data_IF_199857416645
#
_entry.id   IF_199857416645
#
_cell.length_a   1.000
_cell.length_b   1.000
_cell.length_c   1.000
_cell.angle_alpha   90.00
_cell.angle_beta   90.00
_cell.angle_gamma   90.00
#
_symmetry.space_group_name_H-M   'P 1'
#
loop_
_entity.id
_entity.type
_entity.pdbx_description
1 polymer ?
#
# COMPACT_ATOMS: atom_id res chain seq x y z
N UNK A 1 -19.27 -13.21 5.13
CA UNK A 1 -18.92 -11.79 4.73
C UNK A 1 -18.43 -11.24 3.25
N UNK A 2 -18.96 -10.39 2.96
CA UNK A 2 -18.36 -9.15 2.11
C UNK A 2 -16.87 -8.78 2.18
N UNK A 3 -15.72 -9.07 1.19
CA UNK A 3 -15.05 -8.09 1.60
C UNK A 3 -15.03 -6.93 1.89
N UNK A 4 -14.64 -5.67 2.20
CA UNK A 4 -14.56 -4.39 2.93
C UNK A 4 -13.80 -3.65 1.35
N UNK A 5 -14.38 -2.67 0.89
CA UNK A 5 -14.00 -1.65 -0.23
C UNK A 5 -13.62 -0.53 -0.05
N UNK A 6 -12.87 0.26 -1.04
CA UNK A 6 -12.61 1.50 -0.52
C UNK A 6 -13.07 1.79 -1.64
N UNK A 7 -13.91 3.20 -1.60
CA UNK A 7 -14.59 3.61 -2.16
C UNK A 7 -13.92 5.17 -2.99
N UNK A 8 -13.98 5.35 -4.24
CA UNK A 8 -13.64 6.79 -4.15
C UNK A 8 -14.46 7.72 -4.78
N UNK A 9 -15.59 7.93 -4.52
CA UNK A 9 -16.92 8.47 -4.16
C UNK A 9 -17.93 7.88 -4.12
N UNK A 10 -18.93 8.56 -3.32
CA UNK A 10 -20.41 7.64 -4.06
C UNK A 10 -20.95 7.10 -4.62
N UNK A 11 -20.59 8.03 -6.07
CA UNK A 11 -21.28 7.57 -7.25
C UNK A 11 -20.19 7.03 -8.27
N UNK A 12 -18.88 7.22 -7.47
CA UNK A 12 -17.60 6.53 -8.43
C UNK A 12 -17.48 5.05 -8.04
N UNK A 13 -16.04 4.56 -8.70
CA UNK A 13 -15.86 3.52 -8.98
C UNK A 13 -15.69 3.14 -7.60
N UNK A 14 -15.03 1.75 -7.08
CA UNK A 14 -14.99 0.91 -5.54
C UNK A 14 -13.74 -0.22 -5.97
N UNK A 15 -12.83 -0.37 -5.57
CA UNK A 15 -11.64 -1.10 -5.63
C UNK A 15 -11.45 -2.26 -4.34
N UNK A 16 -11.26 -3.33 -4.38
CA UNK A 16 -10.67 -4.45 -2.89
C UNK A 16 -9.39 -3.99 -3.18
N UNK A 17 -8.72 -2.77 -1.89
CA UNK A 17 -7.43 -3.20 -1.35
C UNK A 17 -7.04 -4.28 -1.11
N UNK A 18 -5.66 -4.82 -0.66
CA UNK A 18 -5.24 -5.71 0.46
C UNK A 18 -5.35 -5.49 1.70
N UNK A 19 -4.83 -4.47 2.27
CA UNK A 19 -5.41 -3.56 3.06
C UNK A 19 -5.43 -2.18 2.76
N UNK A 20 -6.37 -1.79 4.05
CA UNK A 20 -6.67 -0.33 4.01
C UNK A 20 -7.33 -0.20 5.64
N UNK A 21 -6.72 1.27 5.74
CA UNK A 21 -6.79 1.94 7.34
C UNK A 21 -7.73 2.94 7.10
N UNK A 22 -8.13 3.45 8.34
CA UNK A 22 -9.03 5.23 8.28
C UNK A 22 -8.91 5.32 9.63
N UNK A 23 -8.90 6.25 9.77
CA UNK A 23 -8.79 7.05 11.48
C UNK A 23 -9.95 8.02 11.29
N UNK A 24 -10.88 7.77 10.28
CA UNK A 24 -12.01 9.12 10.41
C UNK A 24 -13.31 8.12 10.72
N UNK A 25 -14.03 9.29 11.38
CA UNK A 25 -15.18 8.69 12.16
C UNK A 25 -16.67 8.35 11.55
N UNK A 26 -16.32 8.97 9.89
CA UNK A 26 -17.71 8.56 9.00
C UNK A 26 -17.87 6.84 8.57
N UNK A 27 -16.36 6.41 8.72
CA UNK A 27 -16.19 5.03 8.30
C UNK A 27 -16.27 4.19 9.39
N UNK A 28 -16.69 4.19 10.78
CA UNK A 28 -16.41 3.37 11.82
C UNK A 28 -17.99 2.47 11.78
N UNK A 29 -18.90 3.84 11.23
CA UNK A 29 -20.19 3.24 11.12
C UNK A 29 -20.88 2.15 9.59
N UNK A 30 -19.72 2.19 8.73
CA UNK A 30 -19.34 1.80 7.67
C UNK A 30 -19.06 0.48 7.17
N UNK A 31 -20.33 -0.59 7.02
CA UNK A 31 -19.80 -1.78 7.53
C UNK A 31 -19.40 -2.39 5.76
N UNK A 32 -19.29 -1.92 5.17
CA UNK A 32 -18.82 -2.40 3.83
C UNK A 32 -18.27 -1.52 3.25
N UNK A 33 -18.22 -0.27 2.72
CA UNK A 33 -17.65 0.33 2.04
C UNK A 33 -17.01 1.61 2.51
N UNK A 34 -15.51 1.64 2.43
CA UNK A 34 -14.79 3.06 3.57
C UNK A 34 -14.51 4.01 2.30
N UNK A 35 -14.71 5.05 2.74
CA UNK A 35 -14.27 6.17 1.52
C UNK A 35 -13.51 7.26 1.85
N UNK A 36 -13.28 7.38 3.25
CA UNK A 36 -12.23 7.75 3.94
C UNK A 36 -11.18 7.20 4.54
N UNK A 37 -10.30 6.19 3.64
CA UNK A 37 -9.05 5.65 4.14
C UNK A 37 -8.09 6.90 4.15
N UNK A 38 -6.96 6.35 5.30
CA UNK A 38 -5.51 7.19 5.07
C UNK A 38 -5.00 6.66 4.60
N UNK A 39 -4.57 5.20 4.37
CA UNK A 39 -3.32 4.36 4.10
C UNK A 39 -4.19 3.58 3.25
N UNK A 40 -3.66 3.14 2.06
CA UNK A 40 -4.11 1.95 1.55
C UNK A 40 -2.47 1.06 0.93
N UNK A 41 -2.90 -0.39 1.54
CA UNK A 41 -1.93 -1.20 1.16
C UNK A 41 -2.52 -1.81 -0.26
N UNK A 42 -1.37 -2.80 -1.30
CA UNK A 42 -1.76 -3.14 -2.46
C UNK A 42 -0.57 -4.02 -2.24
N UNK A 43 -0.37 -5.36 -2.64
CA UNK A 43 0.53 -6.40 -2.74
C UNK A 43 0.35 -6.62 -4.54
N UNK A 44 1.30 -6.52 -5.24
CA UNK A 44 1.34 -6.67 -6.94
C UNK A 44 1.85 -8.00 -7.17
N UNK A 45 0.79 -8.41 -7.51
CA UNK A 45 1.39 -9.84 -9.25
C UNK A 45 1.86 -9.32 -10.19
N UNK A 46 2.12 -10.23 -10.98
CA UNK A 46 2.44 -9.29 -12.44
C UNK A 46 0.94 -8.87 -13.43
N UNK A 47 0.15 -9.52 -12.97
CA UNK A 47 -1.53 -9.27 -13.68
C UNK A 47 -1.66 -8.27 -12.86
N UNK A 48 -1.49 -7.79 -12.13
CA UNK A 48 -1.97 -6.62 -11.57
C UNK A 48 -1.02 -5.08 -11.46
N UNK A 49 0.54 -5.26 -11.22
CA UNK A 49 1.10 -4.32 -10.57
C UNK A 49 1.45 -2.92 -12.14
N UNK A 50 0.78 -3.27 -13.19
CA UNK A 50 0.53 -1.67 -13.98
C UNK A 50 -0.46 -1.20 -13.99
N UNK A 51 -1.73 -2.24 -13.28
CA UNK A 51 -2.98 -1.21 -12.77
C UNK A 51 -2.66 -0.46 -11.82
N UNK A 52 -2.00 -1.28 -10.13
CA UNK A 52 -2.44 -0.53 -9.30
C UNK A 52 -0.97 0.69 -8.97
N UNK A 53 -0.14 0.21 -9.70
CA UNK A 53 0.96 1.39 -10.27
C UNK A 53 -0.24 2.66 -10.90
N UNK A 54 -0.40 2.26 -11.83
CA UNK A 54 -1.11 3.20 -12.55
C UNK A 54 -2.30 3.93 -12.41
N UNK A 55 -3.15 2.98 -13.15
CA UNK A 55 -5.04 3.47 -13.29
C UNK A 55 -5.44 3.65 -11.42
N UNK A 56 -5.11 2.29 -10.77
CA UNK A 56 -5.46 2.56 -9.18
C UNK A 56 -5.05 3.61 -8.35
N UNK A 57 -3.77 3.77 -8.74
CA UNK A 57 -3.34 4.95 -8.10
C UNK A 57 -3.80 6.47 -8.11
N UNK A 58 -3.69 6.68 -9.54
CA UNK A 58 -5.08 8.03 -10.49
C UNK A 58 -5.94 8.20 -9.75
N UNK A 59 -6.72 7.06 -9.24
CA UNK A 59 -8.06 7.24 -8.74
C UNK A 59 -8.00 6.94 -6.79
N UNK A 60 -7.22 6.38 -6.15
CA UNK A 60 -6.84 6.48 -4.77
C UNK A 60 -6.53 7.98 -4.58
N UNK A 61 -5.57 8.67 -5.34
CA UNK A 61 -5.32 10.21 -5.27
C UNK A 61 -5.81 11.31 -5.33
N UNK A 62 -7.54 10.90 -5.21
CA UNK A 62 -8.80 11.94 -5.41
C UNK A 62 -9.27 11.64 -4.22
N UNK A 63 -9.17 10.74 -3.20
CA UNK A 63 -9.72 10.29 -2.18
C UNK A 63 -8.74 11.72 -1.21
N UNK A 64 -9.41 12.83 -0.26
CA UNK A 64 -9.10 13.52 0.35
C UNK A 64 -7.74 13.22 1.60
N UNK A 65 -8.86 12.04 1.73
CA UNK A 65 -7.93 11.45 3.23
C UNK A 65 -6.87 11.35 3.00
N UNK A 66 -6.61 10.47 1.97
CA UNK A 66 -5.66 9.46 1.60
C UNK A 66 -4.32 10.27 2.26
N UNK A 67 -3.29 9.96 2.62
CA UNK A 67 -2.01 10.13 2.91
C UNK A 67 -0.75 9.39 2.56
N UNK A 68 -0.95 8.02 2.28
CA UNK A 68 0.25 7.39 2.21
C UNK A 68 -0.82 6.06 1.22
N UNK A 69 0.07 5.81 0.48
CA UNK A 69 -0.51 4.43 -0.69
C UNK A 69 1.14 3.96 -0.72
N UNK A 70 0.89 1.92 -0.59
CA UNK A 70 2.16 1.22 -0.23
C UNK A 70 1.90 -0.09 -1.16
N UNK A 71 3.09 0.21 -2.28
CA UNK A 71 2.90 -1.46 -3.12
C UNK A 71 4.19 -2.00 -2.42
N UNK A 72 3.58 -3.41 -2.39
CA UNK A 72 4.39 -4.45 -2.28
C UNK A 72 4.29 -5.36 -3.46
N UNK A 73 6.21 -5.80 -3.90
CA UNK A 73 5.97 -6.61 -4.56
C UNK A 73 6.00 -7.86 -4.46
N UNK A 74 4.85 -8.99 -4.96
CA UNK A 74 5.13 -10.34 -4.50
C UNK A 74 6.53 -10.85 -5.42
N UNK A 75 6.83 -10.79 -6.38
CA UNK A 75 7.88 -11.22 -6.63
C UNK A 75 9.49 -10.95 -6.37
N UNK A 76 9.44 -9.65 -5.66
CA UNK A 76 10.95 -9.29 -5.39
C UNK A 76 11.03 -8.70 -4.25
N UNK A 77 11.87 -8.59 -2.93
CA UNK A 77 11.76 -7.50 -1.44
C UNK A 77 11.64 -6.18 -2.38
N UNK A 78 10.54 -5.78 -2.65
CA UNK A 78 10.55 -4.50 -3.09
C UNK A 78 9.37 -3.64 -2.54
N UNK A 79 9.38 -2.59 -1.72
CA UNK A 79 8.19 -1.96 -1.19
C UNK A 79 8.02 -0.28 -1.30
N UNK A 80 7.63 -0.02 -1.88
CA UNK A 80 7.05 1.85 -2.67
C UNK A 80 6.40 1.92 -1.49
N UNK A 81 6.87 3.14 -0.91
CA UNK A 81 5.52 4.02 -0.01
C UNK A 81 5.45 5.33 -0.39
N UNK A 82 4.35 5.96 -1.72
CA UNK A 82 3.87 7.20 -1.89
C UNK A 82 3.31 8.13 -0.53
N UNK A 83 3.71 9.07 -0.42
CA UNK A 83 2.98 9.74 1.07
C UNK A 83 2.92 11.17 0.42
N UNK A 84 1.63 11.55 0.86
CA UNK A 84 1.18 13.24 0.51
C UNK A 84 2.37 13.96 1.56
N UNK A 85 2.75 14.85 0.91
CA UNK A 85 3.73 16.00 1.76
C UNK A 85 2.40 17.50 1.79
N UNK A 86 3.32 18.23 2.68
CA UNK A 86 2.57 19.58 2.95
C UNK A 86 2.34 20.33 2.15
N UNK A 87 3.14 20.38 0.74
CA UNK A 87 2.61 21.04 -0.57
C UNK A 87 1.62 20.02 -1.35
N UNK A 88 1.00 19.57 -0.85
CA UNK A 88 0.39 18.90 -1.63
C UNK A 88 0.88 17.47 -3.29
N UNK A 89 2.13 17.31 -2.63
CA UNK A 89 3.01 16.16 -3.60
C UNK A 89 3.20 14.85 -3.10
N UNK A 90 2.62 14.12 -3.86
CA UNK A 90 3.45 12.83 -3.71
C UNK A 90 4.84 12.44 -3.62
N UNK A 91 5.61 12.25 -2.95
CA UNK A 91 6.80 11.50 -2.66
C UNK A 91 6.53 10.33 -2.50
N UNK A 92 8.07 9.55 -3.31
CA UNK A 92 8.26 8.32 -3.24
C UNK A 92 9.40 7.76 -2.41
N UNK A 93 8.93 6.74 -1.34
CA UNK A 93 10.22 6.43 -0.59
C UNK A 93 9.92 4.48 -1.19
N UNK A 94 11.39 3.79 -1.42
CA UNK A 94 11.42 2.57 -2.23
C UNK A 94 12.64 2.40 -1.12
N UNK A 95 11.86 0.76 -0.58
CA UNK A 95 12.94 -0.13 0.09
C UNK A 95 12.74 -1.47 0.03
N UNK A 96 13.74 -1.35 -1.01
CA UNK A 96 14.38 -2.83 -2.15
C UNK A 96 15.42 -3.39 -1.31
N UNK A 97 15.79 -4.68 -1.29
CA UNK A 97 17.01 -6.00 -1.67
C UNK A 97 17.10 -6.18 -2.94
N UNK A 98 18.16 -5.62 -3.71
CA UNK A 98 18.42 -6.22 -5.10
C UNK A 98 18.70 -7.49 -4.57
N UNK A 99 20.10 -8.17 -3.77
CA UNK A 99 20.49 -9.02 -3.75
C UNK A 99 20.80 -9.59 -2.00
N UNK A 100 20.07 -11.19 -1.64
CA UNK A 100 20.22 -10.53 -0.26
C UNK A 100 21.78 -11.42 -0.05
N UNK A 101 22.52 -10.58 0.66
CA UNK A 101 24.07 -10.80 0.84
C UNK A 101 23.91 -11.15 2.37
N UNK A 102 25.00 -11.79 2.73
CA UNK A 102 25.21 -12.46 4.22
C UNK A 102 25.08 -11.05 5.19
N UNK A 103 25.72 -9.52 5.19
CA UNK A 103 25.64 -8.60 5.12
C UNK A 103 24.71 -7.76 5.70
N UNK A 104 23.59 -7.82 4.82
CA UNK A 104 22.51 -6.82 4.59
C UNK A 104 21.54 -6.71 6.26
N UNK A 105 21.99 -5.26 6.37
CA UNK A 105 21.33 -5.02 7.62
C UNK A 105 19.49 -4.92 7.03
N UNK A 106 19.11 -5.49 7.71
CA UNK A 106 17.50 -5.58 7.97
C UNK A 106 17.14 -4.35 7.72
N UNK A 107 16.38 -3.62 6.93
CA UNK A 107 15.99 -2.04 7.15
C UNK A 107 14.49 -2.23 7.06
N UNK A 108 14.15 -0.98 8.35
CA UNK A 108 13.53 -0.40 9.06
C UNK A 108 12.21 -0.28 7.67
N UNK A 109 10.74 -0.22 7.65
CA UNK A 109 9.91 -0.16 6.51
C UNK A 109 8.78 0.82 7.31
N UNK A 110 8.75 1.91 7.04
CA UNK A 110 7.82 2.69 7.86
C UNK A 110 6.11 3.38 6.81
N UNK A 111 5.27 3.12 8.13
CA UNK A 111 3.80 3.40 7.70
C UNK A 111 3.37 4.63 8.26
N UNK A 112 4.32 5.60 7.99
CA UNK A 112 3.79 7.22 8.96
C UNK A 112 2.61 7.86 9.09
N UNK A 113 1.56 7.57 8.59
CA UNK A 113 0.41 7.91 8.27
C UNK A 113 -0.53 7.10 9.75
N UNK A 114 0.10 5.89 10.10
CA UNK A 114 -0.77 4.90 11.11
C UNK A 114 0.25 4.64 12.51
N UNK A 115 1.90 5.54 12.30
CA UNK A 115 2.68 5.29 12.87
C UNK A 115 2.94 3.84 13.42
N UNK A 116 2.81 3.19 12.55
CA UNK A 116 3.98 1.82 12.16
C UNK A 116 4.62 1.45 11.77
N UNK A 117 6.02 1.04 12.17
CA UNK A 117 7.25 0.33 11.68
C UNK A 117 7.23 -1.21 11.49
N UNK A 118 8.21 -1.78 10.60
CA UNK A 118 8.28 -3.08 11.09
C UNK A 118 9.40 -2.99 10.23
N UNK A 119 10.51 -4.56 10.15
CA UNK A 119 11.65 -4.75 8.91
C UNK A 119 10.92 -5.40 7.95
N UNK A 120 11.45 -4.78 6.64
CA UNK A 120 11.45 -5.25 5.47
C UNK A 120 11.52 -6.66 5.68
N UNK A 121 12.22 -7.66 6.50
CA UNK A 121 11.85 -8.92 6.38
C UNK A 121 10.64 -9.79 7.17
N UNK A 122 10.04 -9.03 7.80
CA UNK A 122 8.88 -8.96 8.61
C UNK A 122 7.42 -9.41 7.92
N UNK A 123 7.57 -8.12 6.69
CA UNK A 123 6.69 -7.83 5.31
C UNK A 123 6.58 -8.89 4.33
N UNK A 124 7.94 -9.96 4.23
CA UNK A 124 8.21 -11.02 3.92
C UNK A 124 8.74 -12.33 4.19
N UNK A 125 8.19 -12.49 5.50
CA UNK A 125 8.07 -13.42 6.05
C UNK A 125 7.47 -14.21 5.19
N UNK A 126 7.97 -16.02 5.57
CA UNK A 126 7.43 -16.90 4.81
C UNK A 126 7.77 -16.57 3.14
N UNK A 127 7.62 -16.06 2.75
CA UNK A 127 7.76 -15.91 1.30
C UNK A 127 9.00 -16.69 0.99
N UNK A 128 8.48 -17.23 -0.10
CA UNK A 128 9.76 -18.55 -0.65
C UNK A 128 9.89 -17.61 -2.09
N UNK A 129 11.15 -16.44 -2.61
CA UNK A 129 11.26 -16.19 -4.14
C UNK A 129 11.97 -17.26 -4.58
N UNK A 130 11.48 -17.08 -6.35
CA UNK A 130 11.74 -17.95 -7.14
C UNK A 130 13.35 -17.82 -7.69
N UNK A 131 13.74 -18.81 -7.65
CA UNK A 131 15.64 -17.99 -8.35
C UNK A 131 15.27 -17.81 -9.67
N UNK A 132 15.88 -16.77 -10.03
CA UNK A 132 15.82 -16.48 -11.59
C UNK A 132 17.17 -17.63 -12.04
N UNK A 133 16.63 -18.52 -13.25
CA UNK A 133 17.49 -19.30 -13.78
C UNK A 133 18.17 -18.23 -14.89
#
# INVERSE_FOLDING_TARGET
MADAKAGISEKGPFYYPDVMSTCDDRDLSARQIVYHPCLIIEVLSPGTAHFDQGRKFRNYRRIDTLKEYVLIEAETMNVDSYRLNEKGKWELTSHSIEEPTDNQIDQNVYFTTVDFQCLLSLIYEDVIFRESN
#
